data_IF_218696514570
#
_entry.id   IF_218696514570
#
_cell.length_a   1.000
_cell.length_b   1.000
_cell.length_c   1.000
_cell.angle_alpha   90.00
_cell.angle_beta   90.00
_cell.angle_gamma   90.00
#
_symmetry.space_group_name_H-M   'P 1'
#
loop_
_entity.id
_entity.type
_entity.pdbx_description
1 polymer ?
#
# COMPACT_ATOMS: atom_id res chain seq x y z
N UNK A 1 -26.02 18.52 -12.55
CA UNK A 1 -26.14 18.19 -11.06
C UNK A 1 -26.70 16.98 -10.61
N UNK A 2 -25.64 16.49 -10.02
CA UNK A 2 -26.52 15.62 -8.98
C UNK A 2 -25.95 14.95 -7.79
N UNK A 3 -25.04 16.02 -6.61
CA UNK A 3 -24.70 15.06 -5.85
C UNK A 3 -25.10 13.67 -5.32
N UNK A 4 -24.90 12.97 -5.30
CA UNK A 4 -25.45 11.88 -4.11
C UNK A 4 -24.14 11.66 -3.14
N UNK A 5 -24.36 12.10 -2.16
CA UNK A 5 -23.08 11.73 -0.92
C UNK A 5 -22.94 10.56 -0.64
N UNK A 6 -21.94 10.04 -0.19
CA UNK A 6 -21.21 8.93 0.60
C UNK A 6 -21.16 9.61 1.87
N UNK A 7 -21.78 10.18 3.11
CA UNK A 7 -21.92 10.32 4.32
C UNK A 7 -21.45 9.21 5.15
N UNK A 8 -19.71 8.97 4.89
CA UNK A 8 -18.87 8.44 5.56
C UNK A 8 -17.21 8.72 5.12
N UNK A 9 -17.25 10.26 5.90
CA UNK A 9 -15.89 10.71 5.78
C UNK A 9 -14.53 9.31 6.22
N UNK A 10 -14.01 8.68 5.45
CA UNK A 10 -12.69 7.91 6.39
C UNK A 10 -12.43 9.05 7.07
N UNK A 11 -11.38 8.40 8.33
CA UNK A 11 -10.33 9.30 8.96
C UNK A 11 -9.06 9.66 8.06
N UNK A 12 -8.63 8.34 7.26
CA UNK A 12 -8.08 8.53 5.75
C UNK A 12 -8.19 9.40 4.91
N UNK A 13 -9.67 9.72 4.56
CA UNK A 13 -9.47 10.78 3.58
C UNK A 13 -9.33 12.15 4.50
N UNK A 14 -9.71 12.41 5.56
CA UNK A 14 -9.94 13.95 6.13
C UNK A 14 -7.96 14.00 6.14
N UNK A 15 -7.61 13.30 6.30
CA UNK A 15 -5.89 13.31 6.93
C UNK A 15 -5.51 13.50 5.62
N UNK A 16 -5.45 12.67 4.53
CA UNK A 16 -5.10 13.07 3.35
C UNK A 16 -5.30 14.40 2.63
N UNK A 17 -6.38 14.74 2.74
CA UNK A 17 -7.00 16.70 2.19
C UNK A 17 -6.40 17.14 2.85
N UNK A 18 -6.82 17.59 4.50
CA UNK A 18 -6.17 18.46 4.97
C UNK A 18 -4.46 18.44 5.17
N UNK A 19 -3.83 17.19 5.50
CA UNK A 19 -2.08 17.51 5.04
C UNK A 19 -1.92 18.18 3.80
N UNK A 20 -2.82 17.64 2.75
CA UNK A 20 -1.86 17.68 1.09
C UNK A 20 -2.59 19.45 1.39
N UNK A 21 -2.97 20.08 1.70
CA UNK A 21 -3.56 21.59 1.83
C UNK A 21 -2.78 22.27 2.91
N UNK A 22 -2.41 21.44 4.36
CA UNK A 22 -1.64 22.42 5.31
C UNK A 22 0.06 21.96 4.48
N UNK A 23 0.74 20.69 3.81
CA UNK A 23 2.22 20.74 4.36
C UNK A 23 2.73 21.82 2.41
N UNK A 24 1.30 22.30 1.83
CA UNK A 24 2.09 23.05 0.69
C UNK A 24 2.14 24.28 0.96
N UNK A 25 1.84 25.10 2.05
CA UNK A 25 1.59 26.35 2.24
C UNK A 25 2.38 26.82 3.57
N UNK A 26 2.69 26.32 4.26
CA UNK A 26 3.45 26.78 5.87
C UNK A 26 4.61 26.37 6.06
N UNK A 27 5.55 27.71 5.93
CA UNK A 27 7.34 27.74 6.32
C UNK A 27 7.89 27.49 7.61
N UNK A 28 6.56 27.99 8.51
CA UNK A 28 6.84 28.27 10.22
C UNK A 28 7.26 26.38 10.83
N UNK A 29 6.73 25.20 9.88
CA UNK A 29 6.95 23.86 10.45
C UNK A 29 8.47 23.55 10.29
N UNK A 30 8.94 23.44 11.43
CA UNK A 30 10.19 22.54 11.69
C UNK A 30 10.54 21.14 11.33
N UNK A 31 10.65 21.38 10.30
CA UNK A 31 11.30 19.68 10.12
C UNK A 31 12.54 19.14 10.59
N UNK A 32 12.18 18.11 11.50
CA UNK A 32 13.55 17.59 12.13
C UNK A 32 13.64 16.59 11.21
N UNK A 33 14.80 17.04 10.29
CA UNK A 33 15.58 16.16 8.97
C UNK A 33 16.18 15.05 9.90
N UNK A 34 16.20 13.82 9.02
CA UNK A 34 17.14 12.38 9.22
C UNK A 34 17.26 11.80 10.57
N UNK A 35 15.53 11.94 11.06
CA UNK A 35 15.57 10.76 12.13
C UNK A 35 13.87 10.47 11.93
N UNK A 36 13.62 9.15 11.43
CA UNK A 36 11.96 8.70 10.98
C UNK A 36 11.93 8.38 12.60
N UNK A 37 10.84 9.00 12.81
CA UNK A 37 9.70 8.65 14.14
C UNK A 37 10.37 9.24 15.24
N UNK A 38 11.69 10.13 15.24
CA UNK A 38 12.13 10.76 16.20
C UNK A 38 12.98 9.23 17.16
N UNK A 39 12.99 8.07 16.37
CA UNK A 39 13.75 7.45 17.04
C UNK A 39 14.87 6.72 15.78
N UNK A 40 14.93 6.70 14.58
CA UNK A 40 15.26 5.44 13.56
C UNK A 40 16.05 6.61 13.11
N UNK A 41 17.78 6.94 13.47
CA UNK A 41 18.37 7.89 12.35
C UNK A 41 18.69 7.17 10.68
N UNK A 42 18.80 8.35 10.43
CA UNK A 42 19.30 7.90 9.12
C UNK A 42 20.39 6.70 8.41
N UNK A 43 21.95 6.69 9.40
CA UNK A 43 22.64 5.49 9.07
C UNK A 43 21.60 4.08 9.69
N UNK A 44 20.73 3.91 10.32
CA UNK A 44 19.82 3.02 10.99
C UNK A 44 19.25 2.74 9.67
N UNK A 45 18.35 3.69 9.15
CA UNK A 45 17.71 3.19 8.04
C UNK A 45 18.60 3.00 6.57
N UNK A 46 19.92 3.52 6.48
CA UNK A 46 20.90 2.72 5.46
C UNK A 46 21.07 1.40 5.63
N UNK A 47 21.55 1.61 6.88
CA UNK A 47 21.41 0.21 7.43
C UNK A 47 20.33 -1.17 7.37
N UNK A 48 19.37 -0.68 7.59
CA UNK A 48 18.18 -1.32 7.03
C UNK A 48 18.28 -1.99 5.90
N UNK A 49 18.05 -0.56 4.96
CA UNK A 49 18.00 -0.64 3.69
C UNK A 49 19.17 -1.57 2.86
N UNK A 50 19.95 -1.38 3.51
CA UNK A 50 21.36 -2.54 2.84
C UNK A 50 21.18 -3.86 2.89
N UNK A 51 20.95 -4.35 4.42
CA UNK A 51 20.60 -5.63 4.98
C UNK A 51 19.17 -6.22 4.15
N UNK A 52 18.58 -5.26 3.86
CA UNK A 52 17.23 -6.09 3.50
C UNK A 52 17.43 -5.95 1.84
N UNK A 53 18.60 -5.38 1.41
CA UNK A 53 18.82 -5.70 -0.01
C UNK A 53 18.24 -4.73 -1.05
N UNK A 54 17.48 -3.47 -0.73
CA UNK A 54 16.87 -2.56 -1.43
C UNK A 54 18.14 -1.83 -2.20
N UNK A 55 19.03 -0.99 -0.63
CA UNK A 55 20.47 -1.15 -1.75
C UNK A 55 20.99 -1.24 -2.65
N UNK A 56 21.49 -2.55 -2.64
CA UNK A 56 22.51 -3.61 -3.60
C UNK A 56 21.55 -4.26 -4.79
N UNK A 57 20.00 -4.36 -4.92
CA UNK A 57 19.46 -3.93 -6.22
C UNK A 57 19.13 -2.92 -6.58
N UNK A 58 19.19 -1.72 -6.43
CA UNK A 58 19.36 -0.41 -6.85
C UNK A 58 20.78 -0.62 -7.31
N UNK A 59 21.74 -0.77 -6.53
CA UNK A 59 22.73 -0.58 -6.92
C UNK A 59 23.29 -1.88 -8.32
N UNK A 60 22.89 -2.37 -8.36
CA UNK A 60 23.19 -4.14 -9.27
C UNK A 60 22.17 -3.08 -10.87
N UNK A 61 21.36 -2.08 -10.45
CA UNK A 61 20.46 -2.14 -11.62
C UNK A 61 21.02 -0.72 -12.30
N UNK A 62 22.67 -0.16 -12.16
CA UNK A 62 23.03 0.52 -12.17
C UNK A 62 22.98 1.96 -11.93
N UNK A 63 22.77 2.02 -10.66
CA UNK A 63 22.42 3.38 -9.83
C UNK A 63 23.67 3.63 -9.02
N UNK A 64 24.07 4.74 -8.64
CA UNK A 64 25.41 5.57 -8.07
C UNK A 64 25.31 6.57 -7.43
N UNK A 65 25.75 6.95 -6.04
CA UNK A 65 25.45 8.14 -5.42
C UNK A 65 24.03 8.41 -5.21
N UNK A 66 23.45 7.17 -4.49
CA UNK A 66 22.38 7.32 -3.80
C UNK A 66 22.01 7.89 -2.71
N UNK A 67 21.21 8.85 -2.61
CA UNK A 67 21.26 10.07 -1.12
C UNK A 67 19.95 9.42 -1.01
N UNK A 68 19.20 8.91 0.64
CA UNK A 68 18.32 9.12 1.43
C UNK A 68 17.97 10.57 1.69
N UNK A 69 17.18 10.97 1.35
CA UNK A 69 16.35 12.09 2.82
C UNK A 69 15.21 11.68 3.42
N UNK A 70 15.34 11.89 4.38
CA UNK A 70 14.21 11.56 5.96
C UNK A 70 13.63 13.27 6.30
N UNK A 71 12.23 13.05 5.93
CA UNK A 71 11.66 14.55 6.14
C UNK A 71 10.46 14.07 6.85
N UNK A 72 9.98 14.99 7.86
CA UNK A 72 8.49 14.59 8.25
C UNK A 72 8.14 15.34 9.54
N UNK A 73 7.31 15.41 9.99
CA UNK A 73 6.44 16.01 11.87
C UNK A 73 5.94 14.89 11.90
N UNK A 74 6.82 14.60 13.22
CA UNK A 74 5.80 13.78 14.51
C UNK A 74 5.48 12.51 14.09
N UNK A 75 4.49 11.69 14.62
CA UNK A 75 4.07 10.17 14.27
C UNK A 75 2.33 10.59 13.18
N UNK A 76 2.53 11.85 12.62
CA UNK A 76 1.70 11.52 11.64
C UNK A 76 2.43 11.75 10.10
N UNK A 77 3.11 12.38 9.51
CA UNK A 77 3.86 12.11 8.31
C UNK A 77 4.87 12.11 8.48
N UNK A 78 5.82 11.00 8.01
CA UNK A 78 7.53 10.57 7.91
C UNK A 78 7.08 10.67 6.10
N UNK A 79 8.23 10.98 5.76
CA UNK A 79 8.79 10.07 4.28
C UNK A 79 10.10 10.00 4.30
N UNK A 80 10.44 9.09 3.21
CA UNK A 80 11.39 8.36 3.30
C UNK A 80 11.97 8.50 1.28
N UNK A 81 12.62 9.31 1.26
CA UNK A 81 13.01 9.03 -0.17
C UNK A 81 14.55 8.95 -0.47
N UNK A 82 14.52 7.80 -1.66
CA UNK A 82 15.90 7.37 -2.40
C UNK A 82 16.12 8.28 -3.67
N UNK A 83 17.00 8.82 -3.76
CA UNK A 83 17.49 9.39 -5.21
C UNK A 83 18.26 8.98 -5.90
N UNK A 84 19.12 9.04 -6.86
CA UNK A 84 20.23 8.61 -7.15
C UNK A 84 20.13 9.63 -8.95
N UNK A 85 21.07 10.38 -9.16
CA UNK A 85 21.26 11.35 -10.24
C UNK A 85 19.74 12.06 -10.97
N UNK A 86 19.51 12.90 -9.54
CA UNK A 86 18.02 13.87 -9.27
C UNK A 86 16.76 12.80 -9.74
N UNK A 87 16.76 11.62 -10.02
CA UNK A 87 15.95 10.93 -10.13
C UNK A 87 15.39 9.84 -8.19
N UNK A 88 13.42 9.94 -8.60
CA UNK A 88 13.47 9.60 -7.25
C UNK A 88 13.27 8.33 -7.48
N UNK A 89 13.95 6.83 -6.72
CA UNK A 89 14.05 5.48 -6.79
C UNK A 89 12.87 5.29 -6.11
N UNK A 90 13.27 5.16 -5.14
CA UNK A 90 11.87 4.82 -3.47
C UNK A 90 11.05 6.21 -3.04
N UNK A 91 9.80 6.14 -3.33
CA UNK A 91 9.31 7.29 -2.33
C UNK A 91 8.27 6.66 -1.04
N UNK A 92 8.69 6.47 -0.02
CA UNK A 92 7.72 5.68 1.14
C UNK A 92 7.10 7.35 2.00
N UNK A 93 5.89 7.10 2.07
CA UNK A 93 5.20 7.75 3.25
C UNK A 93 4.84 7.02 3.77
N UNK A 94 4.86 6.95 5.21
CA UNK A 94 4.45 6.71 6.64
C UNK A 94 3.89 7.26 7.63
N UNK A 95 3.25 7.06 8.54
CA UNK A 95 2.65 7.67 9.58
C UNK A 95 2.41 6.31 10.47
N UNK A 96 2.51 7.01 12.09
CA UNK A 96 1.73 6.07 12.88
C UNK A 96 1.06 6.24 13.96
N UNK A 97 -0.28 5.53 13.60
CA UNK A 97 -1.67 5.65 14.05
C UNK A 97 -1.86 4.23 15.00
N UNK A 98 -3.22 4.98 15.98
CA UNK A 98 -3.80 3.94 16.84
C UNK A 98 -4.80 3.55 16.03
N UNK A 99 -5.13 2.17 15.51
CA UNK A 99 -6.05 1.93 14.56
C UNK A 99 -7.05 0.85 15.60
N UNK A 100 -7.99 1.00 15.11
CA UNK A 100 -8.93 0.64 15.94
C UNK A 100 -9.68 -0.66 15.22
N UNK A 101 -9.62 -1.95 15.55
CA UNK A 101 -10.10 -2.61 15.19
C UNK A 101 -11.30 -3.23 15.92
N UNK A 102 -12.08 -3.95 15.24
CA UNK A 102 -13.54 -4.45 16.08
C UNK A 102 -13.50 -6.00 15.68
N UNK A 103 -13.76 -6.38 17.15
CA UNK A 103 -13.30 -7.71 17.26
C UNK A 103 -14.71 -8.33 18.18
N UNK A 104 -15.57 -8.95 17.35
CA UNK A 104 -16.57 -9.73 17.93
C UNK A 104 -17.31 -8.47 19.24
N UNK A 105 -17.79 -7.57 18.27
CA UNK A 105 -18.02 -6.65 19.96
C UNK A 105 -17.20 -5.79 20.25
N UNK A 106 -15.78 -6.04 20.33
CA UNK A 106 -14.90 -5.28 21.18
C UNK A 106 -14.37 -4.20 20.55
N UNK A 107 -13.77 -3.33 21.01
CA UNK A 107 -13.01 -2.52 20.26
C UNK A 107 -11.70 -2.92 20.59
N UNK A 108 -10.56 -3.23 19.90
CA UNK A 108 -9.19 -2.94 20.59
C UNK A 108 -8.16 -2.01 19.38
N UNK A 109 -7.32 -1.07 20.50
CA UNK A 109 -6.67 0.28 19.59
C UNK A 109 -5.27 -0.52 20.18
N UNK A 110 -4.76 -0.26 19.14
CA UNK A 110 -3.12 -0.66 18.77
C UNK A 110 -2.37 0.47 18.20
N UNK A 111 -1.14 0.50 18.00
CA UNK A 111 -0.31 1.44 17.26
C UNK A 111 -0.16 0.48 15.96
N UNK A 112 -0.21 1.13 15.04
CA UNK A 112 0.01 0.60 13.42
C UNK A 112 1.15 1.10 12.48
N UNK A 113 2.20 1.10 11.86
CA UNK A 113 2.77 1.70 10.81
C UNK A 113 1.51 1.65 10.47
N UNK A 114 1.34 2.96 9.40
CA UNK A 114 0.68 3.34 8.34
C UNK A 114 1.29 3.65 6.69
N UNK A 115 0.70 2.72 5.95
CA UNK A 115 1.97 3.20 4.56
C UNK A 115 0.92 3.85 3.69
N UNK A 116 1.43 5.41 3.81
CA UNK A 116 0.31 5.98 2.90
C UNK A 116 0.85 5.77 1.45
N UNK A 117 1.78 5.48 1.25
CA UNK A 117 2.30 6.18 -0.06
C UNK A 117 3.90 4.82 -0.28
N UNK A 118 3.90 3.88 -1.17
CA UNK A 118 5.10 3.22 -1.49
C UNK A 118 5.33 3.43 -3.21
N UNK A 119 6.48 3.96 -3.50
CA UNK A 119 6.79 4.01 -4.98
C UNK A 119 7.53 3.51 -5.21
N UNK A 120 7.93 2.60 -6.16
CA UNK A 120 9.45 2.51 -6.66
C UNK A 120 9.23 2.63 -8.67
N UNK A 121 10.70 3.26 -8.64
CA UNK A 121 10.73 3.69 -10.03
C UNK A 121 12.23 3.07 -10.25
N UNK A 122 12.24 2.49 -11.44
CA UNK A 122 13.58 2.51 -12.29
C UNK A 122 13.61 3.22 -13.87
N UNK A 123 14.06 4.36 -13.75
CA UNK A 123 14.52 5.19 -14.60
C UNK A 123 15.24 4.84 -15.98
N UNK A 124 16.02 3.74 -15.33
CA UNK A 124 17.10 4.00 -16.12
C UNK A 124 16.79 2.02 -17.03
N UNK A 125 15.42 2.62 -17.06
CA UNK A 125 15.05 0.51 -18.05
C UNK A 125 14.92 1.22 -18.90
N UNK A 126 15.90 0.19 -20.09
CA UNK A 126 16.03 0.64 -21.44
C UNK A 126 14.77 0.20 -22.20
N UNK A 127 13.77 -0.74 -21.99
CA UNK A 127 12.31 -0.98 -22.25
C UNK A 127 11.30 -0.09 -21.93
N UNK A 128 11.05 0.49 -22.33
CA UNK A 128 10.52 1.50 -22.06
C UNK A 128 8.66 1.48 -23.22
N UNK A 129 8.62 0.07 -23.11
CA UNK A 129 7.03 -0.25 -23.41
C UNK A 129 6.11 -0.29 -22.56
N UNK A 130 5.38 1.30 -23.18
CA UNK A 130 4.39 1.59 -22.22
C UNK A 130 3.17 0.09 -22.36
N UNK A 131 3.18 -0.08 -22.67
CA UNK A 131 2.11 -1.43 -22.61
C UNK A 131 2.07 -2.19 -21.31
N UNK A 132 4.02 -2.33 -20.99
CA UNK A 132 4.19 -3.23 -20.37
C UNK A 132 4.14 -1.80 -18.55
N UNK A 133 3.60 -1.15 -18.27
CA UNK A 133 3.85 -0.10 -17.17
C UNK A 133 2.38 -0.75 -16.67
N UNK A 134 2.11 -0.69 -15.22
CA UNK A 134 0.72 -1.02 -14.56
C UNK A 134 0.06 0.58 -14.81
N UNK A 135 -1.46 0.65 -14.33
CA UNK A 135 -2.01 1.76 -14.26
C UNK A 135 -1.07 2.48 -13.26
N UNK A 136 -1.25 3.99 -12.95
CA UNK A 136 -0.45 4.80 -12.11
C UNK A 136 1.21 4.56 -12.73
N UNK A 137 1.65 4.35 -13.35
CA UNK A 137 3.09 4.09 -13.17
C UNK A 137 3.75 4.95 -14.66
N UNK A 138 4.71 5.22 -14.39
CA UNK A 138 5.19 6.36 -15.72
C UNK A 138 6.35 5.81 -16.16
N UNK A 139 7.08 5.06 -14.89
CA UNK A 139 8.41 3.82 -15.27
C UNK A 139 8.09 2.90 -14.45
N UNK A 140 8.86 1.47 -15.08
CA UNK A 140 8.66 0.05 -14.66
C UNK A 140 9.38 0.73 -12.97
N UNK A 141 8.75 -0.19 -12.20
CA UNK A 141 9.20 -0.32 -10.61
C UNK A 141 10.39 -0.69 -10.41
N UNK A 142 11.52 -0.70 -9.52
CA UNK A 142 12.73 -1.85 -9.02
C UNK A 142 12.28 -2.98 -8.95
N UNK A 143 11.69 -3.56 -8.95
CA UNK A 143 10.91 -4.77 -8.61
C UNK A 143 11.84 -5.60 -7.32
N UNK A 144 11.39 -4.76 -5.89
CA UNK A 144 12.04 -4.92 -5.01
C UNK A 144 11.54 -5.13 -3.94
N UNK A 145 10.00 -5.54 -4.32
CA UNK A 145 9.09 -5.63 -2.91
C UNK A 145 9.01 -6.10 -2.25
N UNK A 146 9.91 -7.21 -2.29
CA UNK A 146 10.29 -8.67 -1.44
C UNK A 146 10.88 -7.78 -0.51
N UNK A 147 11.89 -7.39 -0.53
CA UNK A 147 12.25 -6.25 0.18
C UNK A 147 12.50 -5.03 1.05
N UNK A 148 11.73 -4.79 0.09
CA UNK A 148 10.16 -3.18 0.80
C UNK A 148 9.62 -4.02 1.99
N UNK A 149 9.13 -5.10 1.79
CA UNK A 149 8.46 -6.00 2.48
C UNK A 149 9.09 -6.35 4.09
N UNK A 150 10.17 -6.57 3.72
CA UNK A 150 10.91 -6.95 4.89
C UNK A 150 11.52 -6.04 5.33
N UNK A 151 11.99 -4.66 4.58
CA UNK A 151 12.16 -3.61 5.57
C UNK A 151 11.30 -3.03 6.34
N UNK A 152 9.49 -3.22 5.84
CA UNK A 152 8.79 -2.67 6.70
C UNK A 152 8.44 -3.67 7.65
N UNK A 153 8.66 -5.07 7.59
CA UNK A 153 8.78 -5.57 9.19
C UNK A 153 10.03 -5.18 9.98
N UNK A 154 11.28 -5.12 9.51
CA UNK A 154 12.10 -3.76 10.49
C UNK A 154 11.43 -2.79 11.02
N UNK A 155 11.11 -2.23 10.25
CA UNK A 155 10.49 -0.86 11.16
C UNK A 155 9.69 -1.19 12.22
N UNK A 156 7.97 -2.02 11.93
CA UNK A 156 7.53 -2.24 12.79
C UNK A 156 8.00 -2.99 13.90
N UNK A 157 9.18 -3.73 13.98
CA UNK A 157 9.90 -4.19 15.04
C UNK A 157 10.53 -2.97 15.37
N UNK A 158 11.30 -2.27 15.02
CA UNK A 158 12.04 -0.95 15.46
C UNK A 158 11.26 -0.26 16.51
N UNK A 159 10.04 0.07 15.68
CA UNK A 159 9.32 1.39 16.10
C UNK A 159 7.90 0.61 17.38
N UNK A 160 8.19 -1.01 17.39
CA UNK A 160 7.42 -1.31 18.60
C UNK A 160 5.94 -1.45 18.38
N UNK A 161 5.87 -1.86 16.99
CA UNK A 161 4.72 -1.38 16.96
C UNK A 161 3.55 -2.94 16.36
N UNK A 162 2.30 -2.86 16.58
CA UNK A 162 1.43 -4.35 16.56
C UNK A 162 1.51 -4.85 15.36
N UNK A 163 1.69 -4.19 14.40
CA UNK A 163 1.84 -4.34 12.55
C UNK A 163 1.98 -3.24 11.62
N UNK A 164 1.49 -3.15 10.20
CA UNK A 164 1.05 -2.62 9.68
C UNK A 164 -0.31 -2.47 8.68
N UNK A 165 -0.39 -1.84 8.03
CA UNK A 165 -1.68 -1.15 7.14
C UNK A 165 -1.32 -0.42 5.68
N UNK A 166 -2.19 -0.44 4.83
CA UNK A 166 -1.95 0.02 3.94
C UNK A 166 -3.37 -0.38 3.19
N UNK A 167 -3.92 1.22 2.37
CA UNK A 167 -4.32 0.97 0.97
C UNK A 167 -4.12 1.04 -0.06
N UNK A 168 -4.08 -0.14 -0.53
CA UNK A 168 -3.41 -0.28 -1.82
C UNK A 168 -4.31 0.57 -2.86
N UNK A 169 -4.12 1.31 -4.06
CA UNK A 169 -4.65 2.18 -4.63
C UNK A 169 -5.09 1.67 -5.95
N UNK A 170 -3.95 0.47 -6.59
CA UNK A 170 -4.71 -0.59 -7.25
C UNK A 170 -5.02 -1.73 -7.22
N UNK A 171 -5.37 -2.48 -8.43
CA UNK A 171 -5.43 -4.08 -7.87
C UNK A 171 -4.17 -4.78 -7.94
N UNK A 172 -3.34 -4.21 -8.77
CA UNK A 172 -1.54 -4.96 -8.64
C UNK A 172 -1.10 -4.75 -7.62
N UNK A 173 -1.33 -3.48 -6.99
CA UNK A 173 -0.53 -2.82 -5.62
C UNK A 173 -0.70 -4.51 -4.49
N UNK A 174 -2.48 -4.34 -4.65
CA UNK A 174 -3.18 -5.48 -3.59
C UNK A 174 -2.62 -6.97 -3.02
N UNK A 175 -2.47 -7.26 -4.92
CA UNK A 175 -1.70 -8.46 -5.03
C UNK A 175 -0.35 -8.65 -4.71
N UNK A 176 0.64 -7.23 -4.72
CA UNK A 176 2.12 -7.49 -4.33
C UNK A 176 1.87 -7.64 -2.60
N UNK A 177 0.79 -6.64 -1.98
CA UNK A 177 1.00 -7.26 -0.48
C UNK A 177 0.12 -8.18 0.24
N UNK A 178 -0.60 -8.99 -0.73
CA UNK A 178 -1.53 -10.03 -0.37
C UNK A 178 -0.86 -11.31 0.40
N UNK A 179 0.66 -11.58 -0.19
CA UNK A 179 1.54 -12.54 0.46
C UNK A 179 1.39 -12.34 1.91
N UNK A 180 1.20 -11.16 2.70
CA UNK A 180 2.08 -10.78 3.93
C UNK A 180 0.65 -10.00 4.71
N UNK A 181 -0.30 -9.51 4.11
CA UNK A 181 -1.39 -8.41 4.35
C UNK A 181 -2.55 -9.09 3.60
N UNK A 182 -3.90 -9.13 4.65
CA UNK A 182 -4.93 -9.35 4.72
C UNK A 182 -6.22 -8.49 4.71
N UNK A 183 -7.25 -8.28 3.46
CA UNK A 183 -7.94 -7.62 3.38
C UNK A 183 -9.11 -7.61 4.91
N UNK A 184 -9.10 -6.25 5.95
CA UNK A 184 -10.35 -6.40 7.24
C UNK A 184 -11.30 -6.67 6.66
N UNK A 185 -11.78 -6.35 5.71
CA UNK A 185 -13.52 -6.49 4.84
C UNK A 185 -13.44 -7.92 4.10
N UNK A 186 -14.92 -8.87 4.19
CA UNK A 186 -14.97 -9.83 3.62
C UNK A 186 -15.45 -9.33 1.96
N UNK A 187 -16.08 -8.02 2.27
CA UNK A 187 -16.29 -7.39 0.55
C UNK A 187 -15.08 -7.42 -0.23
N UNK A 188 -13.90 -7.18 -0.08
CA UNK A 188 -12.81 -6.67 -0.39
C UNK A 188 -12.16 -8.25 -0.48
N UNK A 189 -11.86 -8.83 0.35
CA UNK A 189 -11.71 -10.18 0.36
C UNK A 189 -12.05 -11.08 -0.74
N UNK A 190 -13.37 -10.86 -0.75
CA UNK A 190 -14.40 -11.71 -1.89
C UNK A 190 -14.27 -11.32 -3.05
N UNK A 191 -14.17 -9.83 -3.41
CA UNK A 191 -13.70 -9.33 -4.67
C UNK A 191 -12.32 -9.63 -5.30
N UNK A 192 -11.34 -9.76 -3.98
CA UNK A 192 -10.05 -10.06 -4.60
C UNK A 192 -10.04 -11.67 -5.39
N UNK A 193 -10.34 -12.31 -4.96
CA UNK A 193 -10.40 -13.88 -4.58
C UNK A 193 -11.37 -14.18 -6.06
N UNK A 194 -12.53 -13.38 -6.55
CA UNK A 194 -13.12 -13.46 -7.46
C UNK A 194 -12.59 -12.86 -8.77
N UNK A 195 -11.76 -11.89 -9.15
CA UNK A 195 -10.86 -11.32 -9.61
C UNK A 195 -9.78 -12.21 -10.22
N UNK A 196 -9.27 -12.99 -9.23
CA UNK A 196 -7.87 -13.99 -9.54
C UNK A 196 -8.96 -15.06 -9.91
N UNK A 197 -9.58 -15.74 -9.65
CA UNK A 197 -10.33 -17.22 -9.78
C UNK A 197 -11.40 -16.92 -11.54
N UNK A 198 -11.55 -15.52 -11.74
CA UNK A 198 -12.44 -15.53 -12.77
C UNK A 198 -11.24 -15.21 -14.23
N UNK A 199 -10.25 -14.33 -13.93
CA UNK A 199 -9.17 -13.74 -14.72
C UNK A 199 -7.88 -14.69 -14.24
N UNK A 200 -7.82 -16.10 -14.03
CA UNK A 200 -6.85 -16.65 -14.09
C UNK A 200 -6.19 -16.86 -14.84
N UNK A 201 -6.48 -17.08 -16.06
CA UNK A 201 -5.65 -16.88 -17.51
C UNK A 201 -5.34 -15.70 -17.65
N UNK A 202 -5.29 -14.86 -17.38
CA UNK A 202 -4.72 -13.00 -17.60
C UNK A 202 -3.77 -12.34 -16.82
N UNK A 203 -3.09 -12.29 -17.19
CA UNK A 203 -1.56 -11.43 -16.05
C UNK A 203 -2.43 -10.31 -14.97
N UNK A 204 -1.60 -10.64 -13.82
CA UNK A 204 -2.05 -9.43 -12.97
C UNK A 204 -1.79 -7.71 -13.43
N UNK A 205 -1.01 -7.70 -14.68
CA UNK A 205 -1.27 -6.18 -15.51
C UNK A 205 -2.78 -6.49 -16.51
N UNK A 206 -3.10 -7.64 -16.75
CA UNK A 206 -4.43 -7.25 -17.23
C UNK A 206 -5.28 -6.90 -16.87
N UNK A 207 -5.49 -7.98 -15.64
CA UNK A 207 -6.31 -7.49 -14.71
C UNK A 207 -6.56 -6.02 -14.17
N UNK A 208 -5.21 -6.02 -13.91
CA UNK A 208 -5.95 -4.59 -13.39
C UNK A 208 -5.76 -2.76 -14.53
N UNK A 209 -5.50 -3.67 -15.73
CA UNK A 209 -6.06 -2.66 -16.89
C UNK A 209 -7.44 -2.77 -17.20
N UNK A 210 -7.67 -4.10 -17.29
CA UNK A 210 -9.48 -4.32 -17.21
C UNK A 210 -9.92 -3.75 -16.10
N UNK A 211 -9.52 -3.71 -14.86
CA UNK A 211 -10.23 -2.77 -13.61
C UNK A 211 -10.52 -1.18 -14.00
N UNK A 212 -9.07 -0.95 -14.39
CA UNK A 212 -8.92 0.34 -14.24
C UNK A 212 -9.66 1.06 -15.66
N UNK A 213 -9.90 -0.06 -16.76
CA UNK A 213 -10.91 0.75 -17.68
C UNK A 213 -11.99 0.43 -17.66
N UNK A 214 -12.73 0.03 -16.49
CA UNK A 214 -13.63 -0.28 -16.24
C UNK A 214 -14.39 -1.42 -17.32
N UNK A 215 -13.88 -2.66 -17.75
CA UNK A 215 -13.82 -3.30 -18.28
C UNK A 215 -14.15 -4.73 -17.63
N UNK A 216 -14.51 -4.72 -16.57
CA UNK A 216 -15.15 -5.66 -15.72
C UNK A 216 -16.29 -5.75 -15.28
N UNK A 217 -17.53 -6.65 -15.17
CA UNK A 217 -18.91 -6.50 -15.21
C UNK A 217 -19.07 -7.63 -13.69
N UNK A 218 -19.84 -7.61 -13.14
CA UNK A 218 -20.50 -8.70 -11.90
C UNK A 218 -21.78 -8.56 -12.74
N UNK A 219 -22.82 -9.49 -13.80
CA UNK A 219 -23.92 -9.44 -14.32
C UNK A 219 -23.86 -8.02 -15.22
N UNK A 220 -24.60 -7.03 -14.66
CA UNK A 220 -24.74 -5.63 -15.58
C UNK A 220 -24.15 -4.77 -14.70
N UNK A 221 -23.74 -5.02 -13.60
CA UNK A 221 -22.75 -3.97 -12.64
C UNK A 221 -21.13 -3.81 -13.10
N UNK A 222 -20.95 -2.75 -13.74
CA UNK A 222 -19.45 -2.66 -13.88
C UNK A 222 -19.20 -2.47 -12.81
N UNK A 223 -17.79 -3.36 -12.40
CA UNK A 223 -16.96 -3.68 -11.03
C UNK A 223 -16.04 -2.08 -11.21
N UNK A 224 -15.46 -1.86 -9.96
CA UNK A 224 -14.51 -0.79 -9.82
C UNK A 224 -13.76 -1.08 -8.75
N UNK A 225 -12.23 -1.09 -9.06
CA UNK A 225 -11.50 -1.08 -7.61
C UNK A 225 -11.57 0.07 -6.63
N UNK A 226 -12.11 -0.52 -5.73
CA UNK A 226 -11.95 0.27 -4.57
C UNK A 226 -10.40 0.31 -3.69
N UNK A 227 -9.81 1.34 -3.33
CA UNK A 227 -8.69 1.15 -2.15
C UNK A 227 -9.62 1.08 -1.14
N UNK A 228 -9.26 -0.22 -0.42
CA UNK A 228 -9.62 -0.66 0.80
C UNK A 228 -8.38 -1.43 1.44
N UNK A 229 -8.38 -1.37 2.55
CA UNK A 229 -7.13 -1.37 3.53
C UNK A 229 -6.78 -3.15 3.75
N UNK A 230 -5.80 -3.12 3.96
CA UNK A 230 -5.42 -4.70 4.37
C UNK A 230 -4.00 -4.22 5.13
N UNK A 231 -4.00 -5.29 6.31
CA UNK A 231 -3.41 -5.64 7.32
C UNK A 231 -2.40 -6.78 7.66
N UNK A 232 -1.37 -6.46 7.88
CA UNK A 232 -0.33 -7.05 8.46
C UNK A 232 -0.31 -6.82 9.64
N UNK A 233 -0.85 -8.36 10.60
CA UNK A 233 -0.37 -8.16 12.21
C UNK A 233 1.34 -8.77 12.57
N UNK A 234 2.08 -7.81 13.56
CA UNK A 234 3.24 -8.50 13.79
C UNK A 234 2.93 -10.10 14.65
N UNK A 235 2.38 -9.46 15.52
CA UNK A 235 2.10 -10.88 16.38
C UNK A 235 0.65 -11.50 15.54
N UNK A 236 0.46 -12.77 15.88
CA UNK A 236 -0.54 -13.67 15.11
C UNK A 236 -1.70 -13.66 16.21
N UNK A 237 -1.90 -13.34 17.63
CA UNK A 237 -2.15 -13.14 18.56
C UNK A 237 -3.71 -13.05 18.03
N UNK A 238 -3.81 -11.13 17.25
CA UNK A 238 -4.72 -10.85 17.04
C UNK A 238 -5.67 -11.64 15.43
N UNK A 239 -5.16 -12.35 15.02
CA UNK A 239 -5.20 -12.85 13.34
C UNK A 239 -6.33 -14.10 13.31
N UNK A 240 -6.54 -14.97 14.55
CA UNK A 240 -7.35 -15.69 14.37
C UNK A 240 -8.69 -15.30 14.78
N UNK A 241 -8.83 -13.87 16.07
CA UNK A 241 -10.01 -13.49 16.11
C UNK A 241 -10.53 -12.21 15.14
N UNK A 242 -9.78 -11.98 14.48
CA UNK A 242 -10.29 -11.09 13.06
C UNK A 242 -10.61 -11.98 11.57
N UNK A 243 -9.32 -12.44 11.56
CA UNK A 243 -9.78 -13.57 10.08
C UNK A 243 -10.44 -15.66 10.81
N UNK A 244 -11.68 -15.13 11.45
CA UNK A 244 -12.57 -15.93 11.95
C UNK A 244 -13.70 -17.17 11.10
N UNK A 245 -13.49 -17.87 11.51
CA UNK A 245 -14.52 -18.77 10.67
C UNK A 245 -16.13 -18.34 10.35
N UNK A 246 -16.41 -16.87 10.77
CA UNK A 246 -17.50 -16.02 10.22
C UNK A 246 -16.84 -15.37 9.44
N UNK A 247 -15.71 -15.27 9.37
CA UNK A 247 -15.16 -14.05 7.76
C UNK A 247 -15.15 -15.01 6.89
N UNK A 248 -14.58 -15.88 7.28
CA UNK A 248 -14.20 -16.92 6.18
C UNK A 248 -15.63 -17.35 5.24
N UNK A 249 -16.70 -17.35 6.47
CA UNK A 249 -18.39 -17.81 6.12
C UNK A 249 -19.10 -16.56 4.77
N UNK A 250 -18.41 -15.46 5.53
CA UNK A 250 -18.92 -14.65 4.92
C UNK A 250 -18.21 -14.15 3.24
N UNK A 251 -17.28 -14.33 3.49
CA UNK A 251 -15.97 -14.62 2.28
C UNK A 251 -16.59 -15.35 1.07
N UNK A 252 -16.82 -17.12 1.16
CA UNK A 252 -17.02 -17.57 0.49
C UNK A 252 -18.70 -17.51 0.14
N UNK A 253 -20.05 -17.04 1.15
CA UNK A 253 -21.03 -16.67 0.36
C UNK A 253 -21.10 -15.54 -0.36
N UNK A 254 -20.42 -14.39 -0.16
CA UNK A 254 -20.08 -13.35 -1.41
C UNK A 254 -19.24 -13.76 -2.95
N UNK A 255 -18.27 -14.36 -2.02
CA UNK A 255 -17.63 -15.24 -3.74
C UNK A 255 -18.62 -15.94 -4.23
N UNK A 256 -19.49 -16.72 -3.59
CA UNK A 256 -20.12 -17.80 -4.89
C UNK A 256 -20.95 -17.09 -5.42
N UNK A 257 -21.72 -15.63 -4.73
CA UNK A 257 -22.60 -14.66 -5.57
C UNK A 257 -22.09 -14.23 -6.67
N UNK A 258 -20.84 -14.05 -6.63
CA UNK A 258 -19.76 -13.01 -7.76
C UNK A 258 -19.57 -14.19 -9.00
N UNK A 259 -19.89 -13.45 -10.36
CA UNK A 259 -19.18 -14.19 -11.60
C UNK A 259 -19.28 -12.81 -12.16
N UNK A 260 -17.32 -12.30 -12.42
CA UNK A 260 -16.77 -11.52 -13.45
C UNK A 260 -17.02 -11.88 -14.46
N UNK A 261 -17.20 -10.56 -15.74
CA UNK A 261 -16.28 -11.07 -17.03
C UNK A 261 -16.23 -9.78 -17.49
N UNK A 262 -15.95 -9.93 -18.81
CA UNK A 262 -15.69 -9.07 -19.23
C UNK A 262 -16.68 -8.24 -19.95
N UNK A 263 -16.52 -6.70 -20.18
CA UNK A 263 -17.92 -6.51 -20.67
C UNK A 263 -17.66 -6.08 -22.31
N UNK A 264 -18.51 -6.76 -22.84
CA UNK A 264 -18.64 -7.00 -24.84
C UNK A 264 -18.13 -5.83 -24.98
N UNK A 265 -17.73 -5.80 -26.17
CA UNK A 265 -16.88 -4.32 -26.90
C UNK A 265 -18.61 -4.13 -27.90
#
# INVERSE_FOLDING_TARGET
MSKSSYNNPRFFDFVYDEFLSAAVDDPSISFQEGVLFNSLSKESILELLEITGILPEIVKKGYQNIHLEISGMGQDFQRLVLTSEKEILLHLRLSVQEYRLEINDYFFKEKYLIINWLQTRHPKSQSMDKSRLYPGQDVPGLGVFHQISDFIGFLILSLRLNGAVIRPEYFHDAVLFSKKFHFLTPEAQALFTALLRDFKSESIRGISTYLHSGRIKDNKNVIQWKAVEMILFLEKTLQPFVFNKKFDKKVNKLLDSMKLSLVES
#
